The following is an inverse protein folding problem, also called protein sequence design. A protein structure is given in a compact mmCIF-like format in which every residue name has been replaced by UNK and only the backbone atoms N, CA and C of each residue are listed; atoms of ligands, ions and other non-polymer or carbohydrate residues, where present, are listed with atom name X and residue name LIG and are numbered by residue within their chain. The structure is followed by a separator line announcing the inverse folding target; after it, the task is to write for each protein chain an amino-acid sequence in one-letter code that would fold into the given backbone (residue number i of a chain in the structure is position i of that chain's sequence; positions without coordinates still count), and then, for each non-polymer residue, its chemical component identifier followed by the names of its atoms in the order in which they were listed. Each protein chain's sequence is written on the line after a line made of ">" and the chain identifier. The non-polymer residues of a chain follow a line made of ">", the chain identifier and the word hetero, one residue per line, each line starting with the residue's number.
data_IF_896703967990
#
_entry.id   IF_896703967990
#
_cell.length_a   1.000
_cell.length_b   1.000
_cell.length_c   1.000
_cell.angle_alpha   90.00
_cell.angle_beta   90.00
_cell.angle_gamma   90.00
#
_symmetry.space_group_name_H-M   'P 1'
#
loop_
_entity.id
_entity.type
_entity.pdbx_description
1 polymer ?
#
# COMPACT_ATOMS: atom_id res chain seq x y z
N UNK A 1 48.77 -69.84 4.99
CA UNK A 1 48.98 -68.41 4.70
C UNK A 1 47.49 -67.25 4.17
N UNK A 2 47.12 -66.84 5.35
CA UNK A 2 45.51 -66.28 4.97
C UNK A 2 45.52 -64.08 4.94
N UNK A 3 45.59 -64.15 3.30
CA UNK A 3 45.52 -62.62 3.85
C UNK A 3 43.81 -62.27 3.83
N UNK A 4 43.85 -60.93 4.59
CA UNK A 4 42.35 -60.52 5.02
C UNK A 4 41.87 -59.13 4.05
N UNK A 5 41.16 -59.74 3.44
CA UNK A 5 40.42 -58.51 2.41
C UNK A 5 40.12 -57.41 3.50
N UNK A 6 40.21 -56.17 2.81
CA UNK A 6 39.74 -55.18 3.09
C UNK A 6 38.13 -54.53 2.65
N UNK A 7 37.23 -54.40 3.63
CA UNK A 7 36.48 -53.97 3.51
C UNK A 7 36.19 -52.87 3.52
N UNK A 8 36.12 -52.17 2.24
CA UNK A 8 35.96 -50.47 2.23
C UNK A 8 34.39 -50.01 2.55
N UNK A 9 33.97 -49.35 3.52
CA UNK A 9 33.07 -48.46 3.91
C UNK A 9 33.02 -47.39 2.29
N UNK A 10 31.58 -47.37 1.90
CA UNK A 10 31.34 -46.49 1.46
C UNK A 10 30.60 -45.39 2.46
N UNK A 11 30.74 -44.23 2.40
CA UNK A 11 30.31 -43.45 3.14
C UNK A 11 29.18 -42.55 2.10
N UNK A 12 27.61 -42.93 2.40
CA UNK A 12 27.02 -42.49 1.65
C UNK A 12 26.33 -40.44 2.25
N UNK A 13 27.14 -39.99 1.73
CA UNK A 13 26.71 -38.25 1.58
C UNK A 13 25.17 -37.92 1.42
N UNK A 14 24.44 -38.11 1.94
CA UNK A 14 23.10 -37.38 1.76
C UNK A 14 23.39 -36.24 2.12
N UNK A 15 23.37 -35.48 0.89
CA UNK A 15 23.59 -34.01 0.53
C UNK A 15 21.83 -33.45 0.46
N UNK A 16 21.73 -33.40 1.95
CA UNK A 16 20.31 -32.63 2.44
C UNK A 16 20.38 -31.14 1.38
N UNK A 17 19.75 -31.01 0.48
CA UNK A 17 19.61 -29.81 -0.37
C UNK A 17 18.26 -29.04 0.71
N UNK A 18 18.70 -27.97 1.60
CA UNK A 18 17.38 -27.30 2.16
C UNK A 18 17.04 -26.19 1.38
N UNK A 19 16.04 -26.05 0.67
CA UNK A 19 15.43 -25.15 -0.38
C UNK A 19 15.13 -24.47 0.90
N UNK A 20 15.76 -23.19 1.03
CA UNK A 20 15.44 -21.67 2.00
C UNK A 20 14.43 -21.23 0.77
N UNK A 21 12.84 -21.46 1.39
CA UNK A 21 11.82 -20.58 1.05
C UNK A 21 11.92 -19.17 1.83
N UNK A 22 12.72 -18.54 0.86
CA UNK A 22 13.31 -16.96 1.86
C UNK A 22 11.46 -16.41 1.40
N UNK A 23 10.19 -16.59 2.00
CA UNK A 23 9.11 -15.63 2.19
C UNK A 23 9.76 -14.29 1.93
N UNK A 24 9.30 -13.68 1.23
CA UNK A 24 8.97 -12.11 1.27
C UNK A 24 8.80 -11.80 2.26
N UNK A 25 8.30 -11.33 3.39
CA UNK A 25 7.31 -10.83 4.63
C UNK A 25 7.91 -9.40 4.12
N UNK A 26 7.30 -8.54 3.14
CA UNK A 26 7.24 -7.03 3.20
C UNK A 26 7.46 -6.23 4.99
N UNK A 27 8.46 -6.11 5.35
CA UNK A 27 8.39 -5.27 6.07
C UNK A 27 7.60 -4.26 6.57
N UNK A 28 6.83 -4.02 8.07
CA UNK A 28 5.89 -2.82 7.54
C UNK A 28 6.37 -2.00 7.58
N UNK A 29 5.83 -0.87 6.48
CA UNK A 29 6.83 0.65 6.24
C UNK A 29 6.66 1.19 7.65
N UNK A 30 8.15 1.59 8.15
CA UNK A 30 8.14 2.61 9.18
C UNK A 30 8.50 4.11 8.65
N UNK A 31 8.05 4.01 7.55
CA UNK A 31 7.91 5.98 7.11
C UNK A 31 6.37 6.18 6.71
N UNK A 32 6.03 7.37 7.58
CA UNK A 32 4.35 7.62 7.01
C UNK A 32 4.18 7.71 5.51
N UNK A 33 4.74 8.41 4.75
CA UNK A 33 4.59 8.17 3.72
C UNK A 33 4.36 6.77 2.51
N UNK A 34 5.48 6.17 3.37
CA UNK A 34 5.98 4.66 2.70
C UNK A 34 4.51 3.81 3.29
N UNK A 35 4.29 3.59 4.86
CA UNK A 35 2.99 3.12 5.26
C UNK A 35 1.51 3.59 4.38
N UNK A 36 1.28 5.16 4.52
CA UNK A 36 0.27 5.62 3.67
C UNK A 36 -0.13 4.76 1.81
N UNK A 37 0.95 4.60 1.64
CA UNK A 37 1.24 3.96 0.27
C UNK A 37 0.77 2.40 0.56
N UNK A 38 1.36 1.95 1.41
CA UNK A 38 0.76 0.13 1.93
C UNK A 38 -1.17 0.52 1.94
N UNK A 39 -1.63 1.58 2.85
CA UNK A 39 -3.21 1.69 3.15
C UNK A 39 -3.72 2.07 1.99
N UNK A 40 -2.75 2.64 0.97
CA UNK A 40 -3.99 2.82 -0.46
C UNK A 40 -4.16 1.82 -1.11
N UNK A 41 -2.92 1.00 -1.23
CA UNK A 41 -3.09 -0.40 -2.12
C UNK A 41 -4.14 -1.35 -1.20
N UNK A 42 -3.72 -1.99 0.37
CA UNK A 42 -4.78 -2.47 0.61
C UNK A 42 -6.06 -1.90 1.29
N UNK A 43 -6.57 -0.95 0.67
CA UNK A 43 -7.56 -0.15 0.76
C UNK A 43 -8.14 0.39 -0.89
N UNK A 44 -7.62 -0.41 -1.71
CA UNK A 44 -7.88 -0.55 -3.07
C UNK A 44 -8.48 0.91 -4.16
N UNK A 45 -7.67 2.04 -3.31
CA UNK A 45 -8.24 3.15 -3.65
C UNK A 45 -8.02 3.30 -4.94
N UNK A 46 -7.01 2.79 -5.68
CA UNK A 46 -6.27 2.62 -7.65
C UNK A 46 -7.55 2.52 -8.32
N UNK A 47 -8.55 1.27 -7.31
CA UNK A 47 -9.81 0.31 -8.72
C UNK A 47 -10.52 2.05 -9.37
N UNK A 48 -10.38 3.24 -8.43
CA UNK A 48 -11.38 4.41 -8.63
C UNK A 48 -10.59 5.74 -9.06
N UNK A 49 -9.57 5.32 -8.52
CA UNK A 49 -8.69 6.40 -8.50
C UNK A 49 -6.93 6.18 -9.54
N UNK A 50 -6.85 6.98 -10.60
CA UNK A 50 -5.52 7.10 -11.24
C UNK A 50 -4.15 7.44 -10.24
N UNK A 51 -3.65 7.39 -10.46
CA UNK A 51 -2.37 7.67 -10.15
C UNK A 51 -1.02 7.35 -11.48
N UNK A 52 -0.61 8.56 -12.17
CA UNK A 52 0.60 8.36 -12.81
C UNK A 52 0.26 7.67 -14.05
N UNK A 53 -1.26 7.85 -14.29
CA UNK A 53 -1.66 6.81 -15.93
C UNK A 53 -2.27 5.66 -15.29
N UNK A 54 -1.95 5.55 -14.10
CA UNK A 54 -2.53 3.52 -13.61
C UNK A 54 -3.44 4.14 -12.86
N UNK A 55 -4.15 2.89 -12.61
CA UNK A 55 -6.28 2.52 -11.81
C UNK A 55 -6.96 3.44 -12.56
N UNK A 56 -8.39 3.57 -12.18
CA UNK A 56 -9.64 4.06 -12.29
C UNK A 56 -9.50 4.96 -12.47
N UNK A 57 -10.63 5.49 -12.91
CA UNK A 57 -11.43 7.00 -14.07
C UNK A 57 -12.53 6.84 -13.34
N UNK A 58 -13.23 6.85 -12.50
CA UNK A 58 -14.00 6.67 -11.54
C UNK A 58 -14.55 7.85 -10.43
N UNK A 59 -13.15 7.94 -9.63
CA UNK A 59 -12.67 8.95 -9.13
C UNK A 59 -12.01 10.27 -10.14
N UNK A 60 -11.55 11.52 -9.32
CA UNK A 60 -10.35 12.21 -9.71
C UNK A 60 -9.37 11.72 -9.41
N UNK A 61 -8.28 12.05 -10.48
CA UNK A 61 -7.11 11.62 -10.66
C UNK A 61 -6.02 12.09 -9.28
N UNK A 62 -5.44 11.29 -8.91
CA UNK A 62 -4.65 11.29 -7.36
C UNK A 62 -3.11 11.83 -7.98
N UNK A 63 -2.39 11.82 -9.34
CA UNK A 63 -1.36 11.84 -9.91
C UNK A 63 -0.67 13.37 -9.00
N UNK A 64 -1.50 14.23 -8.75
CA UNK A 64 -1.05 15.66 -8.65
C UNK A 64 -2.00 16.07 -7.56
N UNK A 65 -2.77 15.23 -6.49
CA UNK A 65 -3.63 15.58 -5.59
C UNK A 65 -3.09 16.24 -4.60
N UNK A 66 -1.88 16.44 -4.11
CA UNK A 66 -1.15 16.61 -3.05
C UNK A 66 -1.07 18.09 -3.29
N UNK A 67 -0.78 19.08 -4.49
CA UNK A 67 -0.71 20.21 -5.23
C UNK A 67 -2.28 21.06 -5.11
N UNK A 68 -3.20 20.02 -5.72
CA UNK A 68 -4.57 20.79 -6.10
C UNK A 68 -5.53 20.58 -5.09
N UNK A 69 -5.35 19.84 -3.67
CA UNK A 69 -5.85 19.97 -2.50
C UNK A 69 -6.31 21.00 -1.71
N UNK A 70 -5.57 21.52 -1.82
CA UNK A 70 -5.65 23.17 -0.78
C UNK A 70 -6.80 24.13 -1.67
N UNK A 71 -6.87 23.80 -2.94
CA UNK A 71 -7.60 24.60 -4.07
C UNK A 71 -9.01 24.69 -3.97
N UNK A 72 -9.37 23.07 -3.89
CA UNK A 72 -10.30 22.26 -3.84
C UNK A 72 -12.04 22.90 -2.98
N UNK A 73 -11.22 23.08 -1.80
CA UNK A 73 -12.24 23.82 -1.37
C UNK A 73 -11.56 25.04 -0.17
N UNK A 74 -12.38 26.24 -0.38
CA UNK A 74 -11.62 27.36 0.07
C UNK A 74 -11.57 27.17 1.97
N UNK A 75 -11.03 27.60 2.49
CA UNK A 75 -10.78 27.76 3.82
C UNK A 75 -10.45 26.53 4.38
N UNK A 76 -10.05 25.37 3.43
CA UNK A 76 -9.69 23.85 4.49
C UNK A 76 -8.11 23.92 3.97
N UNK A 77 -7.64 23.56 4.84
CA UNK A 77 -6.24 22.83 4.53
C UNK A 77 -6.06 21.61 3.25
N UNK A 78 -5.29 21.77 2.49
CA UNK A 78 -5.17 20.03 2.26
C UNK A 78 -5.04 19.28 3.04
N UNK A 79 -4.50 18.68 3.68
CA UNK A 79 -4.62 17.52 4.96
C UNK A 79 -6.05 17.58 5.19
N UNK A 80 -6.82 18.40 5.99
CA UNK A 80 -8.26 18.46 6.31
C UNK A 80 -9.09 18.09 5.20
N UNK A 81 -8.84 18.42 3.57
CA UNK A 81 -9.53 18.32 2.62
C UNK A 81 -9.63 16.77 2.52
N UNK A 82 -8.40 15.85 2.36
CA UNK A 82 -7.95 14.69 2.03
C UNK A 82 -8.49 14.23 2.97
N UNK A 83 -8.17 14.16 4.45
CA UNK A 83 -8.64 13.26 5.42
C UNK A 83 -10.25 13.23 5.21
N UNK A 84 -10.97 14.44 5.39
CA UNK A 84 -12.62 14.74 5.10
C UNK A 84 -13.44 13.64 3.92
N UNK A 85 -12.43 13.47 2.97
CA UNK A 85 -12.58 12.88 1.94
C UNK A 85 -12.42 11.33 1.99
N UNK A 86 -11.85 10.91 2.62
CA UNK A 86 -11.68 9.25 3.04
C UNK A 86 -12.31 9.07 4.44
N UNK A 87 -12.94 10.05 5.05
CA UNK A 87 -13.90 9.71 6.62
C UNK A 87 -15.25 9.77 6.31
N UNK A 88 -15.34 11.40 5.31
CA UNK A 88 -16.92 11.36 4.92
C UNK A 88 -16.88 11.54 3.51
N UNK A 89 -16.90 10.85 2.41
CA UNK A 89 -16.63 11.09 1.22
C UNK A 89 -17.54 11.98 0.27
N UNK A 90 -18.69 11.81 1.13
CA UNK A 90 -20.23 12.65 0.40
C UNK A 90 -20.27 14.12 1.26
N UNK A 91 -19.36 14.55 1.65
CA UNK A 91 -19.30 15.89 2.32
C UNK A 91 -18.86 16.90 1.37
N UNK A 92 -17.84 16.64 -0.01
CA UNK A 92 -16.95 17.33 -0.78
C UNK A 92 -17.52 16.43 -1.84
N UNK A 93 -18.16 16.81 -3.27
CA UNK A 93 -17.93 15.54 -4.75
C UNK A 93 -17.01 16.87 -5.29
N UNK A 94 -15.80 16.41 -5.71
CA UNK A 94 -15.62 17.24 -6.92
C UNK A 94 -15.89 16.95 -7.86
N UNK A 95 -16.63 18.21 -8.71
CA UNK A 95 -17.22 18.70 -10.09
C UNK A 95 -16.61 17.78 -10.98
N UNK A 96 -17.56 17.43 -11.71
CA UNK A 96 -17.71 16.14 -12.98
C UNK A 96 -17.06 14.94 -12.42
N UNK A 97 -17.48 14.48 -11.26
CA UNK A 97 -17.20 13.32 -10.56
C UNK A 97 -18.50 12.74 -10.20
N UNK A 98 -18.98 11.43 -10.01
CA UNK A 98 -19.78 10.85 -9.50
C UNK A 98 -19.83 10.72 -7.70
N UNK A 99 -20.89 10.69 -6.67
CA UNK A 99 -20.91 10.09 -5.90
C UNK A 99 -20.79 9.14 -5.31
N UNK A 100 -19.79 8.40 -5.90
CA UNK A 100 -19.69 6.69 -5.95
C UNK A 100 -18.76 6.22 -4.60
N UNK A 101 -17.92 7.29 -4.12
CA UNK A 101 -16.43 6.49 -3.08
C UNK A 101 -17.39 6.32 -2.47
N UNK A 102 -17.00 4.74 -1.91
CA UNK A 102 -17.66 4.12 -0.89
C UNK A 102 -17.27 4.48 0.86
N UNK A 103 -18.42 4.91 1.13
CA UNK A 103 -18.49 4.82 2.83
C UNK A 103 -17.93 4.42 3.38
N UNK A 104 -17.36 4.37 4.54
CA UNK A 104 -16.50 3.70 5.38
C UNK A 104 -15.01 2.84 5.08
N UNK A 105 -14.47 3.60 4.22
CA UNK A 105 -13.19 3.53 3.80
C UNK A 105 -12.47 3.53 4.81
N UNK A 106 -12.57 4.30 5.54
CA UNK A 106 -11.52 4.58 7.09
C UNK A 106 -12.13 3.60 7.74
N UNK A 107 -12.91 2.77 7.95
CA UNK A 107 -13.06 1.84 8.43
C UNK A 107 -12.43 0.81 9.24
N UNK A 108 -11.67 0.37 10.56
CA UNK A 108 -10.48 -0.53 10.58
C UNK A 108 -9.27 0.00 10.60
N UNK A 109 -9.40 1.64 10.14
CA UNK A 109 -8.06 2.74 10.31
C UNK A 109 -7.51 3.01 11.11
N UNK A 110 -6.50 3.56 12.27
CA UNK A 110 -6.25 3.71 13.09
C UNK A 110 -5.99 5.41 13.01
N UNK A 111 -6.01 6.42 13.40
CA UNK A 111 -5.93 7.83 13.58
C UNK A 111 -4.23 7.91 12.68
N UNK A 112 -3.47 7.27 13.42
CA UNK A 112 -1.88 7.27 12.52
C UNK A 112 -2.08 6.73 10.86
N UNK A 113 -3.09 5.41 10.97
CA UNK A 113 -2.59 4.86 9.60
C UNK A 113 -3.50 6.44 8.82
N UNK A 114 -4.61 6.83 9.45
CA UNK A 114 -5.51 7.99 8.70
C UNK A 114 -4.49 8.60 8.22
N UNK A 115 -3.57 8.94 8.76
CA UNK A 115 -2.15 10.16 8.96
C UNK A 115 -1.92 10.24 7.70
N UNK A 116 -0.90 8.48 8.06
CA UNK A 116 -0.22 8.22 6.88
C UNK A 116 -0.55 8.04 5.50
N UNK A 117 -1.74 7.53 5.38
CA UNK A 117 -2.76 7.80 3.95
C UNK A 117 -2.66 9.28 3.26
N UNK A 118 -2.84 10.15 4.59
CA UNK A 118 -3.15 11.69 4.01
C UNK A 118 -1.33 12.19 3.77
N UNK A 119 -0.70 11.86 4.56
CA UNK A 119 0.83 12.04 4.31
C UNK A 119 1.35 11.47 2.94
N UNK A 120 0.96 10.39 2.71
CA UNK A 120 0.96 9.71 1.14
C UNK A 120 0.08 10.49 -0.26
N UNK A 121 -0.51 10.79 0.38
CA UNK A 121 -1.67 11.53 -0.94
C UNK A 121 -1.06 12.79 -1.25
N UNK A 122 -0.75 13.39 0.10
CA UNK A 122 0.02 15.06 -0.12
C UNK A 122 1.19 14.31 -0.72
N UNK A 123 2.08 13.67 -0.71
CA UNK A 123 3.09 13.44 -1.42
C UNK A 123 2.95 13.26 -3.21
N UNK A 124 1.83 13.32 -3.54
CA UNK A 124 2.09 13.18 -5.19
C UNK A 124 1.60 14.75 -5.10
N UNK A 125 2.78 14.85 -6.14
CA UNK A 125 2.53 16.70 -6.48
C UNK A 125 3.23 16.42 -8.32
#
# INVERSE_FOLDING_TARGET
>A
MFTPTMMGRLATSCLALGLLLAGCTEAPATEPVARGAQIYRQKGCGSCHEIAGSGGKIGPPLTQVGSVAETRQPGTTAADYLLRSITDPGAYIVPGFPDSMSRGLARGLSDADLEALVQYLLSLR
#
